data_IF_596940398969
#
_entry.id   IF_596940398969
#
_cell.length_a   1.000
_cell.length_b   1.000
_cell.length_c   1.000
_cell.angle_alpha   90.00
_cell.angle_beta   90.00
_cell.angle_gamma   90.00
#
_symmetry.space_group_name_H-M   'P 1'
#
loop_
_entity.id
_entity.type
_entity.pdbx_description
1 polymer ?
#
# COMPACT_ATOMS: atom_id res chain seq x y z
N UNK A 1 4.63 -6.73 3.92
CA UNK A 1 5.19 -6.56 5.04
C UNK A 1 6.09 -5.73 5.14
N UNK A 2 6.96 -5.65 3.87
CA UNK A 2 8.09 -4.54 4.19
C UNK A 2 7.01 -3.06 3.97
N UNK A 3 6.61 -2.50 3.52
CA UNK A 3 5.02 -1.64 3.03
C UNK A 3 4.78 -1.39 4.57
N UNK A 4 3.98 -2.40 4.90
CA UNK A 4 3.61 -1.54 6.33
C UNK A 4 4.87 -1.15 7.72
N UNK A 5 5.89 -1.97 7.32
CA UNK A 5 6.89 -1.25 8.63
C UNK A 5 7.74 0.25 8.19
N UNK A 6 7.47 0.36 6.36
CA UNK A 6 8.09 1.42 5.94
C UNK A 6 7.12 2.39 6.42
N UNK A 7 5.47 2.23 6.11
CA UNK A 7 4.66 3.37 6.55
C UNK A 7 4.33 3.61 8.44
N UNK A 8 4.78 2.34 8.93
CA UNK A 8 5.01 2.36 10.25
C UNK A 8 5.81 3.66 10.91
N UNK A 9 7.22 3.18 10.29
CA UNK A 9 8.33 4.50 10.07
C UNK A 9 8.06 5.85 9.96
N UNK A 10 7.39 6.05 8.58
CA UNK A 10 7.58 7.61 8.57
C UNK A 10 5.95 8.00 8.71
N UNK A 11 5.56 7.50 9.45
CA UNK A 11 3.91 8.43 9.86
C UNK A 11 2.74 8.06 9.31
N UNK A 12 3.12 7.20 7.82
CA UNK A 12 1.63 6.95 7.11
C UNK A 12 1.22 6.48 7.02
N UNK A 13 -0.28 6.87 7.38
CA UNK A 13 -1.73 5.75 8.00
C UNK A 13 -1.78 4.78 6.36
N UNK A 14 -1.61 3.35 6.40
CA UNK A 14 -2.00 2.40 5.83
C UNK A 14 -3.29 1.89 6.25
N UNK A 15 -4.19 1.64 5.11
CA UNK A 15 -5.48 0.98 4.45
C UNK A 15 -5.40 -0.19 3.67
N UNK A 16 -5.49 -1.10 4.44
CA UNK A 16 -5.41 -2.81 2.84
C UNK A 16 -6.97 -2.99 2.65
N UNK A 17 -6.64 -3.49 1.59
CA UNK A 17 -7.48 -4.13 1.14
C UNK A 17 -7.34 -5.24 0.20
N UNK A 18 -8.81 -6.24 0.46
CA UNK A 18 -8.44 -7.59 0.55
C UNK A 18 -8.53 -8.17 -0.75
N UNK A 19 -7.64 -8.31 -1.82
CA UNK A 19 -6.99 -8.53 -3.08
C UNK A 19 -7.81 -10.26 -3.12
N UNK A 20 -8.21 -10.93 -2.00
CA UNK A 20 -9.25 -11.64 -3.12
C UNK A 20 -10.66 -11.73 -3.52
N UNK A 21 -11.09 -10.03 -3.46
CA UNK A 21 -12.41 -9.93 -3.39
C UNK A 21 -12.21 -9.91 -5.14
N UNK A 22 -11.16 -9.31 -5.75
CA UNK A 22 -10.64 -9.09 -6.85
C UNK A 22 -10.79 -10.58 -8.10
N UNK A 23 -10.77 -11.77 -7.71
CA UNK A 23 -10.74 -13.37 -7.89
C UNK A 23 -12.48 -13.70 -7.79
N UNK A 24 -12.72 -13.44 -6.61
CA UNK A 24 -14.60 -13.88 -6.28
C UNK A 24 -15.34 -13.11 -6.94
N UNK A 25 -15.59 -11.58 -6.68
CA UNK A 25 -16.41 -11.15 -7.97
C UNK A 25 -15.48 -9.08 -7.90
N UNK A 26 -15.25 -9.29 -9.27
CA UNK A 26 -14.30 -8.29 -10.31
C UNK A 26 -15.03 -7.11 -9.71
N UNK A 27 -16.44 -7.00 -10.07
CA UNK A 27 -17.18 -6.25 -9.99
C UNK A 27 -17.32 -5.48 -8.98
N UNK A 28 -17.24 -6.05 -7.40
CA UNK A 28 -17.28 -5.47 -6.07
C UNK A 28 -15.53 -5.27 -5.92
N UNK A 29 -15.15 -5.88 -6.07
CA UNK A 29 -14.06 -5.20 -6.32
C UNK A 29 -12.90 -3.90 -6.74
N UNK A 30 -14.03 -3.73 -7.91
CA UNK A 30 -13.63 -2.31 -8.61
C UNK A 30 -14.53 -1.36 -7.96
N UNK A 31 -15.13 -1.23 -7.12
CA UNK A 31 -16.53 -0.87 -6.45
C UNK A 31 -15.59 -0.38 -4.82
N UNK A 32 -14.92 -1.58 -4.46
CA UNK A 32 -13.63 -1.53 -3.13
C UNK A 32 -12.71 -0.41 -3.43
N UNK A 33 -12.59 -0.54 -4.43
CA UNK A 33 -11.02 0.11 -4.56
C UNK A 33 -11.04 1.79 -4.92
N UNK A 34 -12.69 2.10 -5.29
CA UNK A 34 -12.93 3.41 -5.71
C UNK A 34 -13.33 4.03 -4.29
N UNK A 35 -14.55 3.23 -3.39
CA UNK A 35 -15.05 3.59 -2.31
C UNK A 35 -13.75 3.73 -1.66
N UNK A 36 -12.65 3.41 -1.62
CA UNK A 36 -11.07 3.18 -0.36
C UNK A 36 -11.09 4.50 -0.62
N UNK A 37 -10.54 4.84 -2.03
CA UNK A 37 -9.39 5.71 -2.24
C UNK A 37 -10.47 7.14 -1.81
N UNK A 38 -11.86 7.13 -2.51
CA UNK A 38 -12.76 8.25 -2.07
C UNK A 38 -12.95 8.12 -0.42
N UNK A 39 -13.48 7.09 0.44
CA UNK A 39 -13.79 7.47 1.77
C UNK A 39 -11.66 7.65 2.30
N UNK A 40 -10.55 7.07 2.33
CA UNK A 40 -9.25 7.50 2.72
C UNK A 40 -8.65 8.84 2.28
N UNK A 41 -9.41 9.35 1.03
CA UNK A 41 -8.28 10.44 0.11
C UNK A 41 -7.01 9.83 0.28
N UNK A 42 -6.50 8.36 -0.14
CA UNK A 42 -5.24 8.69 0.26
C UNK A 42 -4.81 8.79 -1.43
N UNK A 43 -3.68 9.16 -0.67
CA UNK A 43 -2.33 9.80 -1.93
C UNK A 43 -1.74 8.99 -2.23
N UNK A 44 -1.36 7.82 -1.87
CA UNK A 44 -0.47 6.71 -2.56
C UNK A 44 -1.37 5.20 -2.62
N UNK A 45 -1.35 4.70 -3.74
CA UNK A 45 -2.15 3.92 -3.87
C UNK A 45 -1.21 3.05 -4.42
N UNK A 46 -1.04 1.64 -3.72
CA UNK A 46 -0.12 0.23 -3.82
C UNK A 46 -0.59 -0.61 -4.62
N UNK A 47 -0.18 -1.44 -5.93
CA UNK A 47 -1.41 -2.43 -5.71
C UNK A 47 -0.06 -3.58 -5.84
N UNK A 48 -0.28 -4.90 -6.28
CA UNK A 48 0.51 -6.00 -6.74
C UNK A 48 -0.13 -5.61 -8.88
N UNK A 49 1.19 -6.22 -9.63
CA UNK A 49 1.14 -6.20 -10.58
C UNK A 49 -0.25 -7.26 -11.06
N UNK A 50 -0.07 -8.59 -11.05
CA UNK A 50 -0.81 -10.06 -11.33
C UNK A 50 -0.43 -10.93 -9.91
N UNK A 51 -1.49 -11.51 -9.83
CA UNK A 51 -1.89 -12.82 -9.06
C UNK A 51 -1.78 -13.79 -10.04
N UNK A 52 -2.42 -15.06 -9.61
CA UNK A 52 -2.16 -16.09 -10.20
C UNK A 52 -3.19 -16.21 -11.39
N UNK A 53 -4.58 -15.32 -10.75
CA UNK A 53 -5.64 -15.53 -11.98
C UNK A 53 -5.87 -13.86 -12.14
N UNK A 54 -6.01 -12.78 -11.66
CA UNK A 54 -5.79 -11.33 -11.86
C UNK A 54 -5.01 -10.22 -12.20
N UNK A 55 -5.28 -9.87 -12.89
CA UNK A 55 -4.24 -8.44 -13.20
C UNK A 55 -4.81 -7.34 -12.39
N UNK A 56 -4.00 -7.03 -11.51
CA UNK A 56 -4.29 -6.03 -10.99
C UNK A 56 -4.20 -4.45 -10.94
N UNK A 57 -2.97 -4.05 -12.05
CA UNK A 57 -3.18 -3.30 -12.94
C UNK A 57 -4.18 -2.83 -13.65
N UNK A 58 -5.08 -3.81 -14.33
CA UNK A 58 -6.08 -3.90 -15.01
C UNK A 58 -7.53 -3.43 -14.38
N UNK A 59 -7.30 -4.37 -12.97
CA UNK A 59 -8.20 -3.37 -12.22
C UNK A 59 -8.16 -2.20 -11.91
N UNK A 60 -7.01 -1.63 -11.65
CA UNK A 60 -6.36 -0.11 -10.79
C UNK A 60 -7.12 0.59 -12.44
N UNK A 61 -6.57 0.52 -13.34
CA UNK A 61 -6.74 1.09 -14.84
C UNK A 61 -8.68 1.30 -15.04
N UNK A 62 -9.14 0.20 -14.47
CA UNK A 62 -10.80 0.11 -14.93
C UNK A 62 -11.43 1.05 -13.77
N UNK A 63 -10.48 1.51 -13.17
CA UNK A 63 -11.28 2.31 -12.14
C UNK A 63 -10.77 4.01 -11.82
N UNK A 64 -9.49 3.69 -12.64
CA UNK A 64 -8.97 5.18 -12.40
C UNK A 64 -8.13 4.81 -13.81
N UNK A 65 -8.84 5.66 -15.09
CA UNK A 65 -8.24 5.48 -16.57
C UNK A 65 -7.10 6.34 -17.02
N UNK A 66 -7.22 7.29 -16.14
CA UNK A 66 -6.00 8.05 -16.45
C UNK A 66 -4.68 7.42 -16.36
N UNK A 67 -4.09 6.12 -15.59
CA UNK A 67 -3.77 5.98 -15.55
C UNK A 67 -3.03 5.33 -16.95
N UNK A 68 -3.92 4.71 -17.48
CA UNK A 68 -3.27 4.56 -18.66
C UNK A 68 -2.50 5.36 -19.77
N UNK A 69 -2.82 6.86 -19.85
CA UNK A 69 -2.91 7.81 -20.50
C UNK A 69 -1.71 8.34 -19.82
N UNK A 70 -1.41 8.56 -18.88
CA UNK A 70 -0.26 9.41 -17.72
C UNK A 70 1.43 9.34 -18.23
N UNK A 71 2.07 10.08 -18.26
CA UNK A 71 3.42 9.70 -18.30
C UNK A 71 3.96 10.76 -17.29
N UNK A 72 4.76 9.66 -16.24
CA UNK A 72 5.23 10.42 -15.18
C UNK A 72 6.77 11.04 -15.35
N UNK A 73 7.32 10.54 -16.94
CA UNK A 73 8.52 10.94 -17.75
C UNK A 73 8.60 12.46 -17.92
N UNK A 74 7.37 12.90 -17.94
CA UNK A 74 7.05 14.55 -18.27
C UNK A 74 6.99 15.13 -17.16
N UNK A 75 7.73 14.67 -16.13
CA UNK A 75 7.85 15.61 -15.18
C UNK A 75 6.03 16.30 -14.32
N UNK A 76 5.24 15.51 -14.96
CA UNK A 76 4.11 16.55 -14.19
C UNK A 76 3.32 15.54 -13.18
N UNK A 77 2.82 16.49 -12.33
CA UNK A 77 2.24 15.52 -11.10
C UNK A 77 0.58 14.86 -12.04
N UNK A 78 0.63 13.39 -11.14
CA UNK A 78 -0.31 12.88 -11.92
C UNK A 78 -1.88 13.27 -11.12
N UNK A 79 -3.07 13.50 -11.87
CA UNK A 79 -4.33 14.24 -11.63
C UNK A 79 -5.10 13.20 -11.90
N UNK A 80 -6.16 13.21 -11.48
CA UNK A 80 -7.41 12.15 -11.63
C UNK A 80 -8.43 12.68 -10.89
N UNK A 81 -9.66 13.44 -11.96
CA UNK A 81 -10.68 14.25 -11.43
C UNK A 81 -11.68 13.40 -10.20
N UNK A 82 -11.43 11.84 -10.46
CA UNK A 82 -12.45 11.11 -9.40
C UNK A 82 -11.66 10.88 -8.35
N UNK A 83 -10.62 10.77 -7.95
CA UNK A 83 -9.53 11.06 -6.67
C UNK A 83 -8.72 12.07 -6.79
N UNK A 84 -8.98 13.72 -6.61
CA UNK A 84 -8.55 14.83 -6.81
C UNK A 84 -6.69 14.75 -5.60
N UNK A 85 -6.67 13.71 -5.14
CA UNK A 85 -6.02 13.38 -4.00
C UNK A 85 -4.54 12.54 -4.12
N UNK A 86 -5.44 11.54 -4.82
CA UNK A 86 -4.23 10.51 -5.34
C UNK A 86 -3.26 11.29 -6.51
N UNK A 87 -1.93 10.81 -5.57
CA UNK A 87 -0.35 10.84 -6.58
C UNK A 87 0.25 10.06 -6.89
N UNK A 88 0.29 9.23 -6.47
CA UNK A 88 1.05 7.94 -6.44
C UNK A 88 0.72 6.83 -6.49
N UNK A 89 0.26 6.28 -7.81
CA UNK A 89 -0.06 5.06 -8.41
C UNK A 89 0.74 4.42 -8.00
N UNK A 90 1.33 3.06 -7.75
CA UNK A 90 2.55 2.62 -7.77
C UNK A 90 2.02 0.68 -7.50
N UNK A 91 3.05 0.27 -8.82
CA UNK A 91 2.87 -1.36 -8.95
C UNK A 91 3.58 -2.06 -8.28
N UNK A 92 3.98 -3.05 -7.89
CA UNK A 92 5.17 -3.94 -7.14
C UNK A 92 5.47 -4.60 -7.77
N UNK A 93 5.27 -4.66 -9.40
CA UNK A 93 6.01 -5.93 -10.27
C UNK A 93 7.00 -5.97 -10.56
N UNK A 94 7.89 -6.79 -11.62
CA UNK A 94 9.07 -6.88 -11.95
C UNK A 94 9.17 -6.61 -13.33
N UNK A 95 8.47 -6.41 -14.47
CA UNK A 95 8.26 -5.98 -15.12
C UNK A 95 7.78 -4.71 -15.78
N UNK A 96 8.39 -4.03 -16.21
CA UNK A 96 8.04 -2.65 -16.48
C UNK A 96 7.16 -2.03 -17.84
N UNK A 97 6.87 -3.29 -18.88
CA UNK A 97 6.37 -3.00 -20.23
C UNK A 97 4.61 -2.24 -20.16
N UNK A 98 4.76 -1.47 -20.81
CA UNK A 98 3.34 -1.14 -20.81
C UNK A 98 1.82 -0.51 -19.32
N UNK A 99 2.89 -0.50 -18.33
CA UNK A 99 2.45 0.16 -17.33
C UNK A 99 2.32 1.74 -17.18
N UNK A 100 2.26 2.21 -18.24
CA UNK A 100 2.38 3.66 -17.97
C UNK A 100 2.35 4.87 -16.85
N UNK A 101 1.39 4.64 -16.82
CA UNK A 101 0.79 5.72 -15.54
C UNK A 101 0.77 5.14 -14.05
N UNK A 102 1.74 4.33 -13.94
CA UNK A 102 1.63 3.22 -12.51
C UNK A 102 3.61 3.59 -12.63
N UNK A 103 3.97 4.23 -11.22
CA UNK A 103 4.93 3.99 -10.88
C UNK A 103 5.78 2.43 -10.59
N UNK A 104 6.67 1.67 -10.69
CA UNK A 104 7.39 0.74 -10.06
C UNK A 104 7.79 1.25 -8.91
N UNK A 105 7.50 0.61 -7.94
CA UNK A 105 7.68 0.54 -6.57
C UNK A 105 9.39 0.16 -6.09
N UNK A 106 9.98 -0.55 -7.03
CA UNK A 106 11.20 -0.84 -7.13
C UNK A 106 12.28 0.41 -7.43
N UNK A 107 11.91 1.55 -8.33
CA UNK A 107 12.44 2.61 -8.31
C UNK A 107 12.43 3.77 -7.18
N UNK A 108 11.60 3.33 -6.40
CA UNK A 108 11.78 4.15 -4.62
C UNK A 108 12.45 3.14 -4.01
N UNK A 109 13.00 2.29 -4.16
CA UNK A 109 13.85 1.56 -3.59
C UNK A 109 15.62 1.95 -3.76
N UNK A 110 15.49 2.83 -3.53
CA UNK A 110 17.17 3.78 -4.01
C UNK A 110 18.05 3.75 -2.74
N UNK A 111 18.98 3.12 -2.59
CA UNK A 111 20.23 3.06 -1.72
C UNK A 111 20.29 5.11 -1.13
N UNK A 112 19.96 5.54 -0.10
CA UNK A 112 20.03 6.70 0.49
C UNK A 112 21.14 7.07 1.47
N UNK A 113 22.31 7.10 1.17
CA UNK A 113 23.15 7.25 2.39
C UNK A 113 23.36 8.65 3.37
N UNK A 114 22.07 9.14 2.34
CA UNK A 114 21.37 10.51 3.24
C UNK A 114 20.24 10.75 4.26
N UNK A 115 19.56 9.52 3.42
CA UNK A 115 18.17 9.58 3.87
C UNK A 115 18.02 10.27 5.40
N UNK A 116 18.59 10.10 6.66
CA UNK A 116 19.39 10.72 7.78
C UNK A 116 19.02 12.15 7.65
N UNK A 117 19.23 13.26 6.55
CA UNK A 117 19.33 14.33 6.38
C UNK A 117 17.68 14.68 6.23
N UNK A 118 17.10 13.98 5.16
CA UNK A 118 16.17 14.09 4.75
C UNK A 118 14.96 13.51 6.09
N UNK A 119 15.36 13.02 6.71
CA UNK A 119 14.39 12.56 7.90
C UNK A 119 14.46 13.32 8.75
N UNK A 120 15.17 14.34 9.17
CA UNK A 120 15.52 15.48 10.04
C UNK A 120 14.36 15.85 11.03
N UNK A 121 14.15 15.82 11.78
CA UNK A 121 12.40 16.71 12.58
C UNK A 121 11.45 15.85 12.39
N UNK A 122 11.61 14.56 11.79
CA UNK A 122 10.54 13.73 11.53
C UNK A 122 10.37 12.65 12.19
N UNK A 123 10.09 12.93 13.71
CA UNK A 123 9.45 11.84 14.73
C UNK A 123 7.92 10.93 14.73
N UNK A 124 8.97 9.65 14.99
CA UNK A 124 7.45 9.04 15.04
C UNK A 124 7.82 8.27 16.26
N UNK A 125 6.61 7.85 16.90
CA UNK A 125 6.70 7.14 18.16
C UNK A 125 5.50 6.27 18.38
N UNK A 126 5.33 5.38 19.33
CA UNK A 126 4.30 4.46 19.52
C UNK A 126 2.74 4.85 19.56
N UNK A 127 2.46 6.12 19.73
CA UNK A 127 1.37 7.11 19.08
C UNK A 127 1.19 7.54 18.08
N UNK A 128 2.15 7.28 17.57
CA UNK A 128 2.04 7.65 15.76
C UNK A 128 0.81 6.46 15.26
N UNK A 129 -0.50 7.64 14.64
CA UNK A 129 -1.19 6.78 13.84
C UNK A 129 -0.66 6.37 12.58
N UNK A 130 -0.57 4.54 12.47
CA UNK A 130 -0.43 3.71 11.59
C UNK A 130 -1.25 2.90 10.67
N UNK A 131 -2.30 2.29 10.72
CA UNK A 131 -3.05 1.30 10.60
C UNK A 131 -4.88 1.72 10.87
N UNK A 132 -5.28 2.12 9.23
CA UNK A 132 -6.59 2.56 9.16
C UNK A 132 -7.67 1.41 8.88
N UNK A 133 -8.35 1.34 9.56
CA UNK A 133 -9.62 0.47 9.64
C UNK A 133 -10.66 0.74 8.49
N UNK A 134 -11.20 -0.01 7.57
CA UNK A 134 -12.31 0.17 6.68
C UNK A 134 -13.32 -0.69 7.04
N UNK A 135 -14.61 -0.16 6.97
CA UNK A 135 -15.86 -0.76 7.53
C UNK A 135 -16.56 -1.05 6.25
N UNK A 136 -16.70 -2.65 6.41
CA UNK A 136 -17.31 -3.09 4.82
C UNK A 136 -18.70 -3.67 5.43
N UNK A 137 -19.30 -3.33 3.84
CA UNK A 137 -20.72 -4.12 3.59
C UNK A 137 -20.64 -5.33 3.48
N UNK A 138 -21.97 -6.22 3.51
CA UNK A 138 -21.82 -7.91 3.09
C UNK A 138 -21.25 -8.50 1.66
N UNK A 139 -20.70 -7.49 0.86
CA UNK A 139 -19.91 -8.07 -0.43
C UNK A 139 -18.47 -7.54 -0.31
N UNK A 140 -17.90 -7.20 1.03
CA UNK A 140 -16.67 -7.02 1.35
C UNK A 140 -15.81 -5.17 0.53
N UNK A 141 -16.83 -3.88 0.10
CA UNK A 141 -16.76 -2.61 -0.43
C UNK A 141 -17.11 -2.06 1.09
N UNK A 142 -16.12 -1.69 1.21
CA UNK A 142 -15.85 -0.25 1.88
C UNK A 142 -17.15 0.59 2.00
N UNK A 143 -17.51 0.72 3.30
CA UNK A 143 -18.70 2.02 3.64
C UNK A 143 -18.55 2.81 4.75
N UNK A 144 -17.05 3.04 4.75
CA UNK A 144 -16.89 3.90 6.07
C UNK A 144 -15.30 3.62 6.33
N UNK A 145 -14.50 4.46 6.79
CA UNK A 145 -13.60 4.29 7.73
C UNK A 145 -13.56 4.05 9.68
N UNK A 146 -12.90 3.18 9.64
CA UNK A 146 -13.26 3.07 11.59
C UNK A 146 -12.15 3.68 11.51
N UNK A 147 -11.99 3.18 13.22
CA UNK A 147 -10.48 3.12 13.82
C UNK A 147 -9.23 3.38 13.39
N UNK A 148 -8.53 4.42 13.65
CA UNK A 148 -7.07 4.04 13.39
C UNK A 148 -6.12 3.83 14.50
N UNK A 149 -5.60 3.11 14.32
CA UNK A 149 -4.54 2.37 15.61
C UNK A 149 -3.36 3.15 15.55
N UNK A 150 -2.77 2.79 16.38
CA UNK A 150 -1.56 3.59 16.70
C UNK A 150 -0.18 2.27 16.75
N UNK A 151 0.95 2.96 16.40
CA UNK A 151 1.86 1.99 16.16
C UNK A 151 1.84 1.08 17.23
N UNK A 152 1.81 1.56 18.51
CA UNK A 152 1.91 0.92 20.12
C UNK A 152 0.59 -0.19 19.71
N UNK A 153 -0.48 0.22 19.80
CA UNK A 153 -1.71 -0.58 19.48
C UNK A 153 -1.21 -1.70 18.59
N UNK A 154 -1.19 -1.64 17.53
CA UNK A 154 -0.37 -3.04 16.48
C UNK A 154 0.34 -3.61 17.04
N UNK A 155 1.67 -2.81 17.78
CA UNK A 155 2.24 -3.56 18.48
C UNK A 155 2.12 -4.84 19.14
N UNK A 156 0.60 -4.63 20.23
CA UNK A 156 0.20 -4.94 21.04
C UNK A 156 -0.62 -6.19 20.44
N UNK A 157 -1.01 -6.16 19.38
CA UNK A 157 -1.93 -7.01 18.78
C UNK A 157 -1.36 -8.33 18.77
N UNK A 158 -0.12 -8.86 18.38
CA UNK A 158 0.01 -9.53 18.00
C UNK A 158 0.66 -10.43 16.75
N UNK A 159 0.27 -9.09 15.98
CA UNK A 159 0.66 -8.99 14.37
C UNK A 159 2.18 -9.17 14.32
N UNK A 160 3.02 -8.59 14.77
CA UNK A 160 4.20 -8.44 14.95
C UNK A 160 5.03 -10.08 14.76
N UNK A 161 4.31 -10.64 16.03
CA UNK A 161 4.72 -12.12 16.29
C UNK A 161 4.07 -12.99 14.96
N UNK A 162 3.11 -12.98 14.72
CA UNK A 162 2.64 -13.19 13.25
C UNK A 162 3.76 -13.11 12.04
N UNK A 163 4.34 -11.81 12.12
CA UNK A 163 5.02 -11.78 11.04
C UNK A 163 6.47 -12.19 11.66
N UNK A 164 6.81 -12.77 12.69
CA UNK A 164 8.22 -12.77 12.97
C UNK A 164 8.00 -14.72 12.65
N UNK A 165 7.11 -15.29 12.76
CA UNK A 165 6.90 -16.65 12.30
C UNK A 165 6.33 -16.50 11.29
N UNK A 166 5.91 -16.02 10.17
CA UNK A 166 5.82 -16.13 8.73
C UNK A 166 7.58 -15.76 8.23
N UNK A 167 8.00 -14.95 8.77
CA UNK A 167 9.70 -14.88 8.69
C UNK A 167 10.37 -16.34 8.71
N UNK A 168 10.63 -16.14 9.78
CA UNK A 168 11.27 -18.11 10.41
C UNK A 168 10.81 -18.99 9.67
N UNK A 169 9.92 -18.81 9.01
CA UNK A 169 9.19 -20.27 8.05
C UNK A 169 10.19 -20.42 7.28
N UNK A 170 9.66 -18.87 6.27
CA UNK A 170 9.72 -18.94 5.14
C UNK A 170 11.21 -18.52 4.74
N UNK A 171 11.95 -17.95 5.63
CA UNK A 171 13.29 -17.14 5.15
C UNK A 171 14.15 -18.18 6.12
N UNK A 172 13.97 -19.40 6.30
CA UNK A 172 14.39 -20.05 7.29
C UNK A 172 15.78 -19.52 8.81
N UNK A 173 14.96 -18.08 8.83
CA UNK A 173 15.76 -17.45 9.89
C UNK A 173 15.94 -18.15 11.62
N UNK A 174 16.63 -18.78 11.69
CA UNK A 174 17.01 -18.88 13.46
C UNK A 174 17.02 -17.84 14.41
N UNK A 175 15.93 -18.28 15.56
CA UNK A 175 16.22 -17.49 16.31
C UNK A 175 17.45 -17.06 17.07
N UNK A 176 18.29 -16.05 17.20
CA UNK A 176 19.46 -15.67 17.99
C UNK A 176 20.43 -15.54 17.11
N UNK A 177 20.46 -15.31 15.92
CA UNK A 177 21.40 -14.64 15.03
C UNK A 177 20.60 -13.53 14.43
N UNK A 178 21.38 -12.38 14.99
CA UNK A 178 20.62 -10.83 15.11
C UNK A 178 20.53 -10.77 13.28
N UNK A 179 19.49 -10.44 12.91
CA UNK A 179 19.12 -9.60 12.23
C UNK A 179 19.20 -8.35 12.80
N UNK A 180 20.28 -7.70 12.65
CA UNK A 180 20.04 -5.93 13.03
C UNK A 180 18.99 -5.16 12.02
N UNK A 181 18.38 -4.99 12.45
CA UNK A 181 17.48 -4.01 11.84
C UNK A 181 17.71 -2.35 11.87
#
# INVERSE_FOLDING_TARGET
>A
MILQFACSKSGLILYNLDPTLAITDPEASKQALAQALTLTKANVLISQEAGSDVNYVRLCESVIPEVRFFDFAEGKPFITPRFPHLRLPIHTGFDQDDKWGMLLLKQFIVPADNLSDHLQGFSVDGSTPFLGELTLDSKGVPTGTGKIQTNDEVSKSGVLESFKKILAKEFHVVEGEGVAW
#
